data_IF_200085072461
#
_entry.id   IF_200085072461
#
_cell.length_a   1.000
_cell.length_b   1.000
_cell.length_c   1.000
_cell.angle_alpha   90.00
_cell.angle_beta   90.00
_cell.angle_gamma   90.00
#
_symmetry.space_group_name_H-M   'P 1'
#
loop_
_entity.id
_entity.type
_entity.pdbx_description
1 polymer ?
#
# COMPACT_ATOMS: atom_id res chain seq x y z
N UNK A 1 -3.20 12.46 6.61
CA UNK A 1 -1.91 11.42 8.09
C UNK A 1 -0.98 11.49 7.42
N UNK A 2 -0.47 12.02 7.57
CA UNK A 2 1.81 11.56 7.58
C UNK A 2 2.39 10.28 7.88
N UNK A 3 2.57 9.52 7.05
CA UNK A 3 3.27 8.41 7.45
C UNK A 3 4.76 8.92 7.77
N UNK A 4 5.18 8.18 8.58
CA UNK A 4 6.82 8.23 9.05
C UNK A 4 7.36 7.65 8.22
N UNK A 5 8.96 7.88 7.84
CA UNK A 5 9.78 7.58 6.95
C UNK A 5 10.13 6.31 7.81
N UNK A 6 10.55 5.37 7.02
CA UNK A 6 11.25 3.91 7.52
C UNK A 6 9.68 3.20 8.26
N UNK A 7 8.63 3.28 8.25
CA UNK A 7 7.23 2.80 8.31
C UNK A 7 7.59 1.73 7.31
N UNK A 8 7.44 0.30 7.26
CA UNK A 8 7.08 -0.73 6.20
C UNK A 8 5.68 -1.01 6.54
N UNK A 9 5.29 -1.11 5.08
CA UNK A 9 4.08 -1.10 4.52
C UNK A 9 3.97 -2.37 3.30
N UNK A 10 2.34 -3.45 3.33
CA UNK A 10 2.36 -4.26 2.58
C UNK A 10 1.63 -3.61 1.52
N UNK A 11 2.60 -3.87 0.64
CA UNK A 11 1.50 -3.47 -1.02
C UNK A 11 1.78 -4.43 -1.93
N UNK A 12 0.81 -5.41 -2.12
CA UNK A 12 0.68 -6.36 -3.24
C UNK A 12 1.73 -7.66 -2.77
N UNK A 13 1.38 -8.09 -1.47
CA UNK A 13 2.02 -9.36 -0.83
C UNK A 13 3.36 -8.81 -0.69
N UNK A 14 4.32 -7.75 -0.97
CA UNK A 14 5.45 -7.42 -0.77
C UNK A 14 5.61 -5.87 0.16
N UNK A 15 6.76 -5.84 1.03
CA UNK A 15 7.13 -5.10 1.75
C UNK A 15 8.03 -3.80 1.52
N UNK A 16 6.99 -2.76 1.82
CA UNK A 16 7.62 -1.43 1.08
C UNK A 16 8.44 -0.90 2.00
N UNK A 17 9.05 -0.02 2.17
CA UNK A 17 9.46 1.08 2.94
C UNK A 17 9.51 2.09 2.77
N UNK A 18 8.65 3.31 3.09
CA UNK A 18 8.51 4.21 3.09
C UNK A 18 9.71 5.58 3.19
N UNK A 19 10.56 5.64 1.92
CA UNK A 19 12.18 5.82 2.25
C UNK A 19 12.25 7.44 2.18
N UNK A 20 11.15 8.11 1.40
CA UNK A 20 11.22 9.64 1.51
C UNK A 20 9.52 10.32 1.59
N UNK A 21 9.03 11.54 1.96
CA UNK A 21 8.02 11.95 1.61
C UNK A 21 8.75 13.44 1.19
N UNK A 22 7.85 14.54 0.08
CA UNK A 22 7.92 15.48 -0.24
C UNK A 22 6.15 16.19 -0.30
N UNK A 23 6.35 17.30 -0.14
CA UNK A 23 5.25 18.12 -0.77
C UNK A 23 5.71 18.85 -2.01
N UNK A 24 4.42 18.06 -2.66
CA UNK A 24 4.25 17.91 -4.26
C UNK A 24 3.60 19.27 -4.73
N UNK A 25 3.23 19.85 -6.07
CA UNK A 25 2.57 20.77 -6.64
C UNK A 25 1.23 20.68 -5.82
N UNK A 26 0.90 21.69 -5.48
CA UNK A 26 -0.71 21.81 -5.00
C UNK A 26 -0.95 21.36 -3.61
N UNK A 27 0.04 21.28 -2.84
CA UNK A 27 -0.07 20.82 -0.99
C UNK A 27 -0.55 19.69 -0.81
N UNK A 28 -0.76 18.85 -1.93
CA UNK A 28 -0.09 17.11 -1.77
C UNK A 28 0.75 16.48 -1.12
N UNK A 29 0.54 15.44 -0.39
CA UNK A 29 1.93 15.05 0.32
C UNK A 29 2.28 13.81 -0.60
N UNK A 30 3.64 13.95 -1.41
CA UNK A 30 4.13 12.35 -2.28
C UNK A 30 5.27 11.75 -1.52
N UNK A 31 4.58 10.55 -1.61
CA UNK A 31 5.80 9.37 -0.84
C UNK A 31 6.41 8.55 -1.74
N UNK A 32 7.97 8.27 -2.03
CA UNK A 32 8.62 7.65 -2.44
C UNK A 32 9.06 6.12 -1.38
N UNK A 33 8.33 4.89 -1.71
CA UNK A 33 8.60 3.39 -0.90
C UNK A 33 9.71 3.26 -1.85
N UNK A 34 10.58 2.41 -1.17
CA UNK A 34 11.68 1.38 -1.46
C UNK A 34 11.54 0.00 -1.41
N UNK A 35 11.54 -0.66 -1.61
CA UNK A 35 11.57 -2.46 -1.75
C UNK A 35 13.37 -2.40 -2.02
N UNK A 36 13.69 -3.69 -0.79
CA UNK A 36 15.26 -4.14 -1.64
C UNK A 36 14.69 -4.99 -1.55
N UNK A 37 15.67 -5.67 -2.40
CA UNK A 37 15.43 -7.36 -3.55
C UNK A 37 16.39 -8.07 -3.29
N UNK A 38 16.36 -9.05 -2.58
CA UNK A 38 17.27 -10.51 -2.65
C UNK A 38 18.30 -10.45 -3.49
N UNK A 39 18.95 -9.99 -4.82
CA UNK A 39 19.65 -9.28 -5.04
C UNK A 39 20.43 -8.39 -4.81
N UNK A 40 20.10 -7.35 -3.99
CA UNK A 40 21.07 -5.98 -3.96
C UNK A 40 19.97 -4.89 -4.54
N UNK A 41 19.46 -4.78 -5.54
CA UNK A 41 19.06 -3.89 -6.15
C UNK A 41 17.53 -3.37 -5.20
N UNK A 42 16.92 -2.00 -5.67
CA UNK A 42 16.35 -1.41 -4.77
C UNK A 42 15.09 -1.06 -6.19
N UNK A 43 13.93 -1.47 -5.42
CA UNK A 43 12.42 -1.37 -6.12
C UNK A 43 11.96 0.06 -5.51
N UNK A 44 11.47 1.16 -6.35
CA UNK A 44 11.07 2.55 -6.16
C UNK A 44 9.78 2.40 -6.29
N UNK A 45 8.64 3.12 -5.55
CA UNK A 45 7.36 3.30 -5.86
C UNK A 45 7.13 5.00 -5.07
N UNK A 46 6.43 5.59 -6.35
CA UNK A 46 6.13 6.82 -6.02
C UNK A 46 4.24 7.04 -6.02
N UNK A 47 3.90 7.25 -4.67
CA UNK A 47 2.52 7.86 -4.68
C UNK A 47 2.12 8.89 -3.77
N UNK A 48 1.26 9.52 -3.96
CA UNK A 48 -0.12 10.54 -3.68
C UNK A 48 -0.32 10.16 -2.00
N UNK A 49 -0.94 11.47 -1.42
CA UNK A 49 -1.16 10.80 -0.15
C UNK A 49 -2.80 10.24 0.07
N UNK A 50 -3.41 10.81 -1.34
CA UNK A 50 -4.58 9.41 -1.76
C UNK A 50 -4.07 8.14 -1.93
N UNK A 51 -3.70 8.13 -2.52
CA UNK A 51 -3.21 6.75 -2.85
C UNK A 51 -2.67 5.91 -1.80
N UNK A 52 -1.70 6.51 -0.87
CA UNK A 52 -0.82 6.09 0.22
C UNK A 52 -2.25 5.48 1.40
N UNK A 53 -2.79 6.56 1.03
CA UNK A 53 -4.16 6.25 2.27
C UNK A 53 -5.04 5.10 2.16
N UNK A 54 -5.52 4.87 0.67
CA UNK A 54 -6.57 4.07 0.18
C UNK A 54 -5.72 2.61 0.25
N UNK A 55 -4.29 2.55 0.29
CA UNK A 55 -3.48 1.14 -0.13
C UNK A 55 -3.41 0.84 1.54
N UNK A 56 -3.07 1.61 2.66
CA UNK A 56 -3.11 1.21 4.09
C UNK A 56 -4.02 0.86 4.56
N UNK A 57 -4.81 1.50 4.19
CA UNK A 57 -6.50 1.10 5.18
C UNK A 57 -7.16 -0.11 4.70
N UNK A 58 -6.40 -1.08 3.83
CA UNK A 58 -6.74 -2.58 3.88
C UNK A 58 -5.54 -3.42 4.81
N UNK A 59 -6.54 -3.66 5.76
CA UNK A 59 -6.69 -4.90 6.21
C UNK A 59 -6.31 -6.28 5.50
N UNK A 60 -5.15 -7.19 6.46
CA UNK A 60 -5.10 -8.35 5.84
C UNK A 60 -6.34 -8.74 5.14
N UNK A 61 -6.30 -8.97 3.51
CA UNK A 61 -6.89 -9.77 2.91
C UNK A 61 -6.99 -10.99 3.30
N UNK A 62 -7.53 -11.38 4.47
CA UNK A 62 -7.91 -12.22 5.11
C UNK A 62 -9.69 -12.21 5.39
N UNK A 63 -10.04 -13.46 4.67
CA UNK A 63 -11.49 -13.19 4.66
C UNK A 63 -12.68 -12.68 3.87
N UNK A 64 -12.70 -12.52 2.68
CA UNK A 64 -13.83 -12.43 2.17
C UNK A 64 -14.54 -13.71 2.58
N UNK A 65 -15.51 -13.33 3.34
CA UNK A 65 -17.27 -14.43 3.54
C UNK A 65 -17.63 -15.06 1.96
N UNK A 66 -17.34 -15.73 1.25
CA UNK A 66 -18.20 -16.79 -0.09
C UNK A 66 -19.47 -17.11 0.27
N UNK A 67 -20.37 -16.23 0.32
CA UNK A 67 -21.91 -16.26 1.08
C UNK A 67 -21.81 -16.62 -0.49
N UNK A 68 -21.73 -18.22 -0.65
CA UNK A 68 -22.57 -18.55 -2.43
C UNK A 68 -23.74 -18.73 -1.72
N UNK A 69 -24.50 -17.91 -1.60
CA UNK A 69 -26.28 -18.34 -1.95
C UNK A 69 -26.48 -19.21 -2.75
N UNK A 70 -26.34 -20.44 -2.48
CA UNK A 70 -27.38 -21.48 -3.36
C UNK A 70 -28.78 -21.04 -3.88
N UNK A 71 -29.22 -20.56 -4.46
CA UNK A 71 -30.74 -20.52 -4.93
C UNK A 71 -31.04 -21.82 -5.26
N UNK A 72 -31.32 -22.52 -4.63
CA UNK A 72 -31.94 -23.86 -5.45
C UNK A 72 -33.41 -23.91 -5.88
N UNK A 73 -33.75 -23.37 -7.26
CA UNK A 73 -34.79 -23.42 -7.80
C UNK A 73 -35.87 -24.42 -6.99
N UNK A 74 -36.72 -24.39 -6.29
CA UNK A 74 -37.54 -25.13 -6.41
C UNK A 74 -38.69 -25.36 -7.52
#
# INVERSE_FOLDING_TARGET
MKYPVDTIIMINNREWRIAEYRMGRGREWVYTLANERTDGSFDTMRLNEVAIGKIIENQPQGEVPFDVAEEAFA
#
